data_IF_972393394350
#
_entry.id   IF_972393394350
#
_cell.length_a   1.000
_cell.length_b   1.000
_cell.length_c   1.000
_cell.angle_alpha   90.00
_cell.angle_beta   90.00
_cell.angle_gamma   90.00
#
_symmetry.space_group_name_H-M   'P 1'
#
loop_
_entity.id
_entity.type
_entity.pdbx_description
1 polymer ?
#
# COMPACT_ATOMS: atom_id res chain seq x y z
N UNK A 1 -18.77 -69.37 6.64
CA UNK A 1 -17.61 -68.52 7.28
C UNK A 1 -17.45 -67.32 6.15
N UNK A 2 -17.34 -65.79 7.36
CA UNK A 2 -17.74 -64.07 6.66
C UNK A 2 -16.28 -63.59 6.37
N UNK A 3 -15.71 -64.34 5.00
CA UNK A 3 -14.88 -63.23 4.78
C UNK A 3 -15.36 -61.73 3.88
N UNK A 4 -15.74 -60.97 4.72
CA UNK A 4 -16.30 -59.93 4.28
C UNK A 4 -15.30 -58.77 4.19
N UNK A 5 -15.16 -58.04 2.93
CA UNK A 5 -14.30 -57.57 2.17
C UNK A 5 -13.93 -56.16 3.00
N UNK A 6 -12.22 -56.04 3.72
CA UNK A 6 -12.11 -54.55 4.64
C UNK A 6 -12.13 -53.59 3.28
N UNK A 7 -12.38 -53.57 2.22
CA UNK A 7 -12.16 -52.55 1.32
C UNK A 7 -13.35 -51.35 0.91
N UNK A 8 -14.27 -51.94 1.97
CA UNK A 8 -15.83 -50.47 1.56
C UNK A 8 -15.41 -49.66 2.92
N UNK A 9 -14.77 -49.60 3.82
CA UNK A 9 -14.55 -48.18 4.69
C UNK A 9 -13.44 -47.63 4.62
N UNK A 10 -12.25 -47.85 3.69
CA UNK A 10 -11.44 -47.38 3.06
C UNK A 10 -11.53 -45.92 2.31
N UNK A 11 -12.87 -46.43 1.23
CA UNK A 11 -13.19 -45.11 0.31
C UNK A 11 -14.20 -44.45 0.87
N UNK A 12 -14.88 -45.04 2.25
CA UNK A 12 -15.67 -44.17 2.34
C UNK A 12 -14.92 -42.83 3.24
N UNK A 13 -13.96 -42.76 3.49
CA UNK A 13 -13.13 -42.16 4.53
C UNK A 13 -12.71 -41.21 3.29
N UNK A 14 -12.58 -41.48 2.29
CA UNK A 14 -11.88 -40.39 1.04
C UNK A 14 -12.59 -39.54 0.47
N UNK A 15 -14.14 -40.04 0.78
CA UNK A 15 -15.20 -39.39 0.13
C UNK A 15 -15.84 -38.00 1.34
N UNK A 16 -15.47 -38.53 2.51
CA UNK A 16 -15.95 -37.42 3.60
C UNK A 16 -14.52 -36.39 3.41
N UNK A 17 -13.37 -36.56 2.89
CA UNK A 17 -12.66 -35.48 2.92
C UNK A 17 -12.81 -34.45 1.21
N UNK A 18 -13.54 -34.85 0.67
CA UNK A 18 -13.70 -34.12 -0.26
C UNK A 18 -14.94 -32.63 -0.50
N UNK A 19 -15.80 -32.43 1.07
CA UNK A 19 -16.23 -31.53 1.32
C UNK A 19 -15.65 -30.29 1.54
N UNK A 20 -14.42 -30.26 1.91
CA UNK A 20 -13.84 -29.32 2.28
C UNK A 20 -13.05 -28.55 0.62
N UNK A 21 -13.95 -28.25 -0.15
CA UNK A 21 -14.13 -27.19 -1.24
C UNK A 21 -14.27 -26.14 -0.21
N UNK A 22 -12.97 -25.70 -0.48
CA UNK A 22 -12.42 -24.33 -0.17
C UNK A 22 -13.54 -23.54 -0.76
N UNK A 23 -14.36 -22.88 -0.26
CA UNK A 23 -14.94 -22.02 -1.70
C UNK A 23 -14.22 -20.96 -2.44
N UNK A 24 -13.90 -21.30 -3.58
CA UNK A 24 -13.13 -20.57 -4.43
C UNK A 24 -14.04 -19.76 -4.83
N UNK A 25 -13.74 -18.54 -4.16
CA UNK A 25 -14.60 -17.24 -3.82
C UNK A 25 -13.16 -16.39 -4.58
N UNK A 26 -13.63 -16.58 -5.99
CA UNK A 26 -13.38 -15.60 -6.93
C UNK A 26 -13.42 -14.12 -6.34
N UNK A 27 -12.47 -13.60 -5.78
CA UNK A 27 -12.75 -12.42 -5.49
C UNK A 27 -14.02 -11.65 -6.77
N UNK A 28 -15.02 -11.32 -6.40
CA UNK A 28 -15.62 -10.07 -7.91
C UNK A 28 -14.59 -9.91 -8.37
N UNK A 29 -14.91 -9.71 -9.72
CA UNK A 29 -13.68 -8.39 -10.90
C UNK A 29 -14.61 -7.44 -10.16
N UNK A 30 -13.70 -6.49 -10.44
CA UNK A 30 -14.26 -4.97 -10.28
C UNK A 30 -15.32 -4.69 -11.38
N UNK A 31 -15.24 -5.01 -12.45
CA UNK A 31 -16.29 -4.57 -13.58
C UNK A 31 -18.02 -5.08 -12.80
N UNK A 32 -17.65 -6.39 -12.00
CA UNK A 32 -19.28 -7.25 -11.40
C UNK A 32 -19.37 -6.54 -10.23
N UNK A 33 -18.11 -6.23 -8.91
CA UNK A 33 -18.36 -4.70 -8.11
C UNK A 33 -19.17 -4.07 -8.63
N UNK A 34 -18.65 -3.04 -9.86
CA UNK A 34 -19.22 -1.88 -10.64
C UNK A 34 -20.90 -2.19 -10.92
N UNK A 35 -21.19 -3.12 -11.37
CA UNK A 35 -22.55 -3.42 -11.79
C UNK A 35 -23.14 -3.54 -10.81
N UNK A 36 -22.79 -4.10 -9.61
CA UNK A 36 -23.47 -5.03 -9.00
C UNK A 36 -24.11 -3.43 -7.57
N UNK A 37 -23.25 -2.51 -7.64
CA UNK A 37 -23.35 -1.45 -6.93
C UNK A 37 -24.15 -0.08 -8.02
N UNK A 38 -24.29 0.10 -9.44
CA UNK A 38 -25.29 0.37 -10.34
C UNK A 38 -26.78 -0.32 -10.31
N UNK A 39 -26.94 -1.56 -9.66
CA UNK A 39 -28.45 -2.57 -9.71
C UNK A 39 -28.59 -1.47 -7.85
N UNK A 40 -28.01 -0.59 -7.69
CA UNK A 40 -28.58 -0.07 -5.98
C UNK A 40 -28.04 -1.13 -4.94
N UNK A 41 -26.99 -2.05 -5.15
CA UNK A 41 -26.75 -2.87 -4.04
C UNK A 41 -25.78 -2.26 -2.70
N UNK A 42 -26.07 -2.19 -1.65
CA UNK A 42 -25.22 -1.90 -1.16
C UNK A 42 -23.64 -2.30 -0.35
N UNK A 43 -22.93 -1.56 -0.30
CA UNK A 43 -20.94 -1.81 -0.29
C UNK A 43 -20.80 -3.16 0.51
N UNK A 44 -21.92 -3.36 1.77
CA UNK A 44 -21.97 -4.51 2.37
C UNK A 44 -22.27 -5.50 1.72
N UNK A 45 -23.26 -5.47 1.16
CA UNK A 45 -23.83 -6.82 0.52
C UNK A 45 -23.19 -7.18 -0.86
N UNK A 46 -22.46 -6.14 -1.20
CA UNK A 46 -21.71 -6.23 -2.47
C UNK A 46 -20.26 -7.01 -1.77
N UNK A 47 -19.70 -6.62 -0.77
CA UNK A 47 -18.73 -7.37 0.08
C UNK A 47 -18.81 -8.89 0.46
N UNK A 48 -19.94 -8.88 1.09
CA UNK A 48 -20.93 -9.90 1.53
C UNK A 48 -20.68 -11.37 0.41
N UNK A 49 -21.44 -10.44 -1.08
CA UNK A 49 -21.46 -11.16 -1.88
C UNK A 49 -20.39 -11.31 -3.31
N UNK A 50 -19.51 -10.75 -2.93
CA UNK A 50 -17.93 -11.17 -3.31
C UNK A 50 -16.98 -11.85 -2.57
N UNK A 51 -17.09 -12.13 -1.28
CA UNK A 51 -16.11 -12.10 -0.16
C UNK A 51 -15.08 -11.57 0.04
N UNK A 52 -15.59 -9.89 -0.33
CA UNK A 52 -14.34 -9.27 -0.04
C UNK A 52 -14.15 -8.12 0.78
N UNK A 53 -13.46 -7.36 1.24
CA UNK A 53 -13.88 -6.28 2.37
C UNK A 53 -14.56 -5.34 1.69
N UNK A 54 -15.23 -4.87 2.88
CA UNK A 54 -15.92 -3.41 2.33
C UNK A 54 -15.32 -2.19 2.09
N UNK A 55 -13.79 -1.87 2.71
CA UNK A 55 -12.98 -0.98 1.70
C UNK A 55 -12.38 -1.44 0.45
N UNK A 56 -12.38 -3.12 0.06
CA UNK A 56 -11.92 -2.75 -1.44
C UNK A 56 -13.37 -2.69 -1.90
N UNK A 57 -14.47 -3.12 -1.61
CA UNK A 57 -15.61 -2.64 -2.79
C UNK A 57 -15.67 -1.28 -2.74
N UNK A 58 -15.41 -0.47 -1.48
CA UNK A 58 -15.77 0.85 -1.74
C UNK A 58 -14.57 1.17 -2.68
N UNK A 59 -13.67 1.28 -2.23
CA UNK A 59 -12.45 1.68 -3.53
C UNK A 59 -12.65 1.72 -4.82
N UNK A 60 -13.18 0.51 -5.52
CA UNK A 60 -13.67 0.44 -6.36
C UNK A 60 -14.86 0.97 -7.08
N UNK A 61 -15.73 1.39 -6.10
CA UNK A 61 -17.40 1.74 -6.24
C UNK A 61 -16.52 3.52 -6.68
N UNK A 62 -15.75 4.05 -5.54
CA UNK A 62 -14.88 5.48 -5.76
C UNK A 62 -14.50 5.13 -6.86
N UNK A 63 -13.73 4.67 -7.45
CA UNK A 63 -12.87 4.94 -8.75
C UNK A 63 -13.26 5.01 -10.44
N UNK A 64 -14.80 4.03 -10.01
CA UNK A 64 -15.76 4.32 -11.00
C UNK A 64 -16.08 5.20 -11.37
N UNK A 65 -17.11 6.07 -10.43
CA UNK A 65 -17.60 7.34 -10.00
C UNK A 65 -17.12 8.63 -10.27
N UNK A 66 -15.35 8.43 -10.12
CA UNK A 66 -14.56 9.01 -10.77
C UNK A 66 -14.19 8.79 -12.21
N UNK A 67 -14.45 7.75 -12.88
CA UNK A 67 -14.06 7.81 -14.44
C UNK A 67 -15.25 8.09 -15.14
N UNK A 68 -15.93 8.23 -15.21
CA UNK A 68 -17.41 9.15 -15.51
C UNK A 68 -17.25 11.20 -16.25
N UNK A 69 -16.36 11.33 -15.58
CA UNK A 69 -15.93 12.47 -15.73
C UNK A 69 -14.82 13.17 -16.14
N UNK A 70 -13.89 12.26 -17.07
CA UNK A 70 -13.06 12.59 -17.91
C UNK A 70 -13.27 12.96 -19.41
N UNK A 71 -13.91 13.88 -19.64
CA UNK A 71 -14.38 14.69 -20.74
C UNK A 71 -14.15 16.33 -19.68
N UNK A 72 -13.37 16.76 -19.72
CA UNK A 72 -13.69 18.68 -19.21
C UNK A 72 -13.81 18.73 -17.54
N UNK A 73 -12.71 19.01 -17.10
CA UNK A 73 -12.67 19.73 -15.87
C UNK A 73 -13.45 20.38 -15.14
N UNK A 74 -13.56 19.54 -13.85
CA UNK A 74 -12.85 19.62 -12.73
C UNK A 74 -11.67 18.71 -11.94
N UNK A 75 -10.54 20.25 -12.11
CA UNK A 75 -9.26 19.81 -11.76
C UNK A 75 -9.84 19.17 -10.39
N UNK A 76 -9.75 18.18 -9.61
CA UNK A 76 -9.14 18.30 -8.19
C UNK A 76 -8.22 19.02 -8.09
N UNK A 77 -8.27 20.52 -7.46
CA UNK A 77 -7.62 21.44 -6.71
C UNK A 77 -6.22 20.10 -5.45
N UNK A 78 -5.36 20.01 -6.36
CA UNK A 78 -4.38 19.20 -5.84
C UNK A 78 -4.38 18.89 -4.13
N UNK A 79 -5.57 17.94 -3.39
CA UNK A 79 -4.88 17.91 -2.04
C UNK A 79 -3.80 17.94 -2.22
N UNK A 80 -2.84 18.87 -0.92
CA UNK A 80 -1.97 18.93 -1.72
C UNK A 80 -0.65 18.19 -1.75
N UNK A 81 -0.14 17.41 -2.76
CA UNK A 81 0.53 16.24 -2.98
C UNK A 81 1.71 16.55 -2.20
N UNK A 82 1.81 15.71 -1.05
CA UNK A 82 2.47 16.33 0.66
C UNK A 82 3.86 17.10 0.01
N UNK A 83 3.87 18.28 -0.36
CA UNK A 83 4.69 19.27 -0.97
C UNK A 83 5.79 18.48 -0.83
N UNK A 84 6.96 17.46 -2.36
CA UNK A 84 7.98 16.86 -1.91
C UNK A 84 8.77 18.94 -1.78
N UNK A 85 9.73 18.27 -0.49
CA UNK A 85 10.70 19.14 -0.51
C UNK A 85 11.52 19.97 -1.19
N UNK A 86 11.66 21.31 -1.77
CA UNK A 86 12.04 21.76 -2.37
C UNK A 86 13.87 21.29 -2.39
N UNK A 87 14.72 21.44 -3.62
CA UNK A 87 15.98 21.94 -3.30
C UNK A 87 16.34 22.21 -2.37
N UNK A 88 17.75 22.13 -1.17
CA UNK A 88 17.91 22.70 -0.06
C UNK A 88 16.97 22.53 0.86
N UNK A 89 16.21 21.73 0.72
CA UNK A 89 14.97 22.02 2.09
C UNK A 89 15.73 20.96 3.32
N UNK A 90 15.77 21.72 4.62
CA UNK A 90 16.07 20.59 5.60
C UNK A 90 15.43 19.05 5.99
N UNK A 91 15.89 18.33 5.80
CA UNK A 91 14.94 16.65 6.47
C UNK A 91 15.47 16.48 7.79
N UNK A 92 16.86 17.00 8.56
CA UNK A 92 16.89 16.76 10.25
C UNK A 92 17.22 17.86 10.01
N UNK A 93 17.61 18.13 11.87
CA UNK A 93 18.53 18.84 12.42
C UNK A 93 19.70 18.70 12.08
N UNK A 94 20.41 19.61 12.40
CA UNK A 94 21.87 19.78 12.92
C UNK A 94 22.41 18.50 14.18
N UNK A 95 23.17 17.36 13.42
CA UNK A 95 23.82 16.23 14.39
C UNK A 95 24.73 16.17 14.20
N UNK A 96 24.89 15.82 15.32
CA UNK A 96 26.52 15.09 15.76
C UNK A 96 26.72 14.11 15.14
N UNK A 97 27.01 13.37 14.09
CA UNK A 97 26.86 12.20 13.71
C UNK A 97 28.35 11.52 13.81
N UNK A 98 29.35 13.00 13.42
CA UNK A 98 30.79 12.55 13.27
C UNK A 98 30.92 13.04 12.13
N UNK A 99 31.99 12.55 11.88
CA UNK A 99 32.42 12.51 10.43
C UNK A 99 31.79 12.10 9.26
N UNK A 100 31.04 12.70 8.50
CA UNK A 100 30.31 12.58 7.53
C UNK A 100 30.91 13.12 6.54
N UNK A 101 30.96 12.76 4.75
CA UNK A 101 31.49 13.10 3.78
C UNK A 101 30.80 14.31 3.21
N UNK A 102 30.79 15.27 3.28
CA UNK A 102 30.52 16.90 2.10
C UNK A 102 30.25 15.91 1.18
N UNK A 103 28.56 16.21 0.68
CA UNK A 103 27.78 15.67 -0.84
C UNK A 103 27.59 14.39 -0.97
N UNK A 104 27.85 13.86 0.83
CA UNK A 104 27.42 12.35 0.63
C UNK A 104 25.87 12.21 0.43
N UNK A 105 25.12 11.51 -0.44
CA UNK A 105 23.92 11.35 -1.21
C UNK A 105 23.00 10.11 -0.10
N UNK A 106 21.80 10.23 -0.04
CA UNK A 106 21.09 9.09 0.19
C UNK A 106 19.52 9.28 -0.17
N UNK A 107 19.08 8.25 -0.54
CA UNK A 107 17.53 8.15 -0.55
C UNK A 107 16.67 8.97 0.03
N UNK A 108 16.01 9.81 -0.50
CA UNK A 108 14.56 10.80 0.56
C UNK A 108 13.53 10.80 -0.22
N UNK A 109 12.81 9.89 0.34
CA UNK A 109 11.57 9.43 -0.30
C UNK A 109 10.28 11.26 -0.55
N UNK A 110 10.89 12.20 0.96
CA UNK A 110 10.25 13.36 0.90
C UNK A 110 10.71 14.62 0.56
N UNK A 111 11.67 14.18 -0.44
CA UNK A 111 12.83 14.76 -1.12
C UNK A 111 11.63 15.38 -2.91
N UNK A 112 12.06 16.51 -3.58
CA UNK A 112 11.81 16.02 -4.91
C UNK A 112 12.45 15.56 -5.73
N UNK A 113 13.72 15.88 -5.85
CA UNK A 113 14.82 15.14 -6.62
C UNK A 113 15.08 13.30 -6.17
N UNK A 114 14.31 12.96 -4.64
CA UNK A 114 14.36 11.48 -4.51
C UNK A 114 15.49 11.53 -3.75
N UNK A 115 16.36 12.26 -3.41
CA UNK A 115 17.77 12.26 -2.64
C UNK A 115 18.36 13.23 -1.65
N UNK A 116 18.90 12.86 -0.71
CA UNK A 116 19.47 14.01 -0.03
C UNK A 116 20.79 14.14 0.14
N UNK A 117 21.70 15.30 0.55
CA UNK A 117 23.08 15.22 0.42
C UNK A 117 23.15 16.12 1.78
N UNK A 118 24.15 15.36 2.56
CA UNK A 118 25.12 15.55 3.97
C UNK A 118 25.61 16.65 3.54
N UNK A 119 25.34 18.51 4.20
CA UNK A 119 26.05 19.25 4.45
C UNK A 119 26.43 19.92 5.73
N UNK A 120 27.44 20.51 6.58
CA UNK A 120 27.51 21.12 7.35
C UNK A 120 26.95 21.98 8.29
N UNK A 121 26.78 21.79 9.45
CA UNK A 121 26.11 23.43 9.74
C UNK A 121 26.88 24.09 10.69
N UNK A 122 26.50 25.22 11.15
CA UNK A 122 27.59 25.81 11.74
C UNK A 122 27.36 25.46 12.86
N UNK A 123 28.43 25.58 14.38
CA UNK A 123 28.54 24.97 15.24
C UNK A 123 29.91 24.10 15.29
N UNK A 124 29.74 23.50 16.30
CA UNK A 124 31.12 22.10 16.96
C UNK A 124 30.39 21.34 17.72
N UNK A 125 30.87 20.25 17.50
CA UNK A 125 30.60 18.82 18.72
C UNK A 125 31.39 18.54 19.15
N UNK A 126 30.99 18.54 20.67
CA UNK A 126 32.09 17.92 21.74
C UNK A 126 32.50 16.65 21.53
N UNK A 127 33.74 16.27 21.50
CA UNK A 127 34.96 16.81 22.66
C UNK A 127 35.28 17.32 21.12
N UNK A 128 35.37 16.15 19.91
CA UNK A 128 36.47 15.95 18.75
C UNK A 128 36.07 17.42 18.01
N UNK A 129 35.55 18.23 17.75
CA UNK A 129 35.36 19.40 17.21
C UNK A 129 34.80 19.33 16.06
N UNK A 130 34.52 17.97 15.77
CA UNK A 130 33.79 18.11 14.06
C UNK A 130 32.72 19.26 13.91
N UNK A 131 32.57 19.30 12.83
CA UNK A 131 31.12 20.41 11.82
C UNK A 131 30.55 19.49 12.43
N UNK A 132 28.61 19.87 12.62
CA UNK A 132 27.38 19.27 13.21
C UNK A 132 27.15 19.07 11.29
N UNK A 133 26.49 17.66 11.25
CA UNK A 133 25.72 17.43 9.85
C UNK A 133 24.31 18.03 10.12
N UNK A 134 23.82 18.08 9.10
CA UNK A 134 22.41 18.28 8.23
C UNK A 134 22.50 17.36 6.96
N UNK A 135 21.13 16.62 6.92
CA UNK A 135 20.78 16.33 4.79
C UNK A 135 19.83 17.62 4.81
N UNK A 136 20.18 17.97 3.99
CA UNK A 136 18.79 18.94 2.81
C UNK A 136 18.68 17.94 1.72
N UNK A 137 17.45 18.20 0.66
CA UNK A 137 17.50 17.68 -0.06
C UNK A 137 18.27 18.40 -1.39
N UNK A 138 18.64 16.83 -2.40
CA UNK A 138 19.30 17.88 -3.22
C UNK A 138 18.53 18.22 -4.82
#
# INVERSE_FOLDING_TARGET
>A
MSWRHPLLPALLLLALFGAYAAPTQAACSDKKIISLSDEGKSVKAIAKTCNMTVAKVRAVVEADDNAAEDVAAATPAPAPAPSKLPSGAGLASCDCQGTVPYGDKAPEQRCQSGTSIATPCAGYCPPRGIAPWRRVCS
#
